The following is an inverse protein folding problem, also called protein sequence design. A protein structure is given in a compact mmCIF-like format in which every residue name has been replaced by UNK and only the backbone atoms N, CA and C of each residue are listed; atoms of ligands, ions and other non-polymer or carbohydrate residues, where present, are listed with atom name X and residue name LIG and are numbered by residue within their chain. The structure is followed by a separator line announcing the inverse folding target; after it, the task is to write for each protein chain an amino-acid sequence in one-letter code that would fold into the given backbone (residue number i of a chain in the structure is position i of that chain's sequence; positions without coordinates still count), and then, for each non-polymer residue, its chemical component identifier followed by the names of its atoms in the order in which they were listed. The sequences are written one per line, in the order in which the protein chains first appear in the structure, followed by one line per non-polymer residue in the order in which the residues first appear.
data_IF_425731646236
#
_entry.id   IF_425731646236
#
_cell.length_a   1.000
_cell.length_b   1.000
_cell.length_c   1.000
_cell.angle_alpha   90.00
_cell.angle_beta   90.00
_cell.angle_gamma   90.00
#
_symmetry.space_group_name_H-M   'P 1'
#
loop_
_entity.id
_entity.type
_entity.pdbx_description
1 polymer ?
#
# COMPACT_ATOMS: atom_id res chain seq x y z
N UNK A 1 10.37 13.51 36.54
CA UNK A 1 9.31 13.00 35.41
C UNK A 1 8.98 11.95 35.23
N UNK A 2 7.45 11.36 35.32
CA UNK A 2 7.44 10.38 34.67
C UNK A 2 7.12 10.78 33.21
N UNK A 3 8.51 10.21 32.18
CA UNK A 3 7.74 9.72 30.78
C UNK A 3 6.26 9.42 30.59
N UNK A 4 5.55 10.00 29.67
CA UNK A 4 4.30 9.50 29.31
C UNK A 4 4.55 8.86 28.48
N UNK A 5 4.20 7.71 28.25
CA UNK A 5 4.62 6.46 27.10
C UNK A 5 3.96 7.23 26.30
N UNK A 6 4.63 7.70 24.96
CA UNK A 6 3.42 8.44 23.49
C UNK A 6 3.16 7.08 23.15
N UNK A 7 1.89 7.01 23.09
CA UNK A 7 1.28 6.41 22.23
C UNK A 7 1.00 5.71 20.80
N UNK A 8 2.08 5.11 20.84
CA UNK A 8 1.92 4.65 19.28
C UNK A 8 1.23 3.61 18.77
N UNK A 9 0.53 3.61 17.43
CA UNK A 9 -0.32 2.57 16.62
C UNK A 9 0.42 1.74 16.68
N UNK A 10 -0.26 0.10 16.91
CA UNK A 10 -0.18 -0.90 16.47
C UNK A 10 0.10 -1.00 14.97
N UNK A 11 0.77 -2.00 14.63
CA UNK A 11 0.84 -2.25 12.92
C UNK A 11 -0.35 -2.77 12.73
N UNK A 12 -1.18 -2.89 13.09
CA UNK A 12 -2.90 -3.03 12.71
C UNK A 12 -3.43 -2.04 12.54
N UNK A 13 -3.30 -0.99 13.52
CA UNK A 13 -4.06 0.34 13.37
C UNK A 13 -3.44 0.91 12.14
N UNK A 14 -2.10 0.89 12.22
CA UNK A 14 -1.63 1.86 11.01
C UNK A 14 -1.80 1.11 9.53
N UNK A 15 -1.98 -0.06 9.51
CA UNK A 15 -2.55 -1.01 8.08
C UNK A 15 -4.11 -0.28 7.86
N UNK A 16 -4.94 -0.38 9.31
CA UNK A 16 -6.25 -0.19 8.56
C UNK A 16 -6.31 1.22 8.52
N UNK A 17 -5.90 2.64 9.32
CA UNK A 17 -5.88 3.47 8.47
C UNK A 17 -5.14 3.79 7.13
N UNK A 18 -3.88 3.14 6.80
CA UNK A 18 -3.42 3.37 5.49
C UNK A 18 -4.38 2.94 4.56
N UNK A 19 -5.22 1.72 4.55
CA UNK A 19 -6.52 1.11 3.73
C UNK A 19 -7.24 2.01 3.60
N UNK A 20 -7.86 2.69 4.81
CA UNK A 20 -8.98 3.62 4.89
C UNK A 20 -8.75 4.81 4.08
N UNK A 21 -7.36 5.50 4.08
CA UNK A 21 -6.88 6.58 3.44
C UNK A 21 -6.84 6.40 1.98
N UNK A 22 -6.36 4.94 1.58
CA UNK A 22 -6.17 4.66 0.37
C UNK A 22 -7.53 4.22 -0.50
N UNK A 23 -8.32 3.88 0.01
CA UNK A 23 -9.86 3.69 -0.63
C UNK A 23 -10.44 4.94 -0.70
N UNK A 24 -10.46 5.84 0.46
CA UNK A 24 -11.09 7.31 0.13
C UNK A 24 -10.55 7.96 -1.12
N UNK A 25 -8.82 8.13 -1.34
CA UNK A 25 -8.23 8.33 -2.19
C UNK A 25 -8.53 7.83 -3.46
N UNK A 26 -8.80 6.60 -3.75
CA UNK A 26 -9.17 6.07 -5.14
C UNK A 26 -10.39 5.59 -5.01
N UNK A 27 -11.25 6.33 -4.67
CA UNK A 27 -12.97 5.51 -4.11
C UNK A 27 -13.79 5.42 -5.09
N UNK A 28 -13.25 6.45 -6.70
CA UNK A 28 -13.95 6.66 -8.12
C UNK A 28 -12.90 5.23 -8.84
N UNK A 29 -11.93 4.73 -8.63
CA UNK A 29 -11.00 4.05 -9.40
C UNK A 29 -11.88 2.51 -8.95
N UNK A 30 -12.10 1.63 -10.48
CA UNK A 30 -11.65 0.30 -9.78
C UNK A 30 -10.48 -0.69 -10.06
N UNK A 31 -10.38 -0.42 -8.29
CA UNK A 31 -9.51 -1.18 -7.57
C UNK A 31 -9.29 -2.61 -7.65
N UNK A 32 -8.79 -3.43 -8.09
CA UNK A 32 -8.87 -4.88 -7.89
C UNK A 32 -7.67 -5.31 -7.33
N UNK A 33 -7.78 -6.67 -6.60
CA UNK A 33 -6.88 -7.09 -5.74
C UNK A 33 -5.99 -6.53 -4.72
N UNK A 34 -6.79 -5.69 -4.20
CA UNK A 34 -6.22 -4.78 -2.80
C UNK A 34 -5.22 -5.70 -1.95
N UNK A 35 -4.16 -5.79 -1.97
CA UNK A 35 -3.35 -6.63 -0.77
C UNK A 35 -2.58 -5.83 0.04
N UNK A 36 -2.10 -6.31 1.43
CA UNK A 36 -1.30 -5.35 2.34
C UNK A 36 0.32 -6.47 1.58
N UNK A 37 1.30 -5.73 1.07
CA UNK A 37 2.39 -6.10 0.46
C UNK A 37 3.66 -5.66 1.49
N UNK A 38 3.54 -5.03 2.90
CA UNK A 38 4.77 -4.49 3.87
C UNK A 38 4.37 -3.68 4.66
N UNK A 39 4.51 -3.87 5.82
CA UNK A 39 4.51 -2.90 6.91
C UNK A 39 5.42 -3.17 7.63
N UNK A 40 6.23 -1.48 7.97
CA UNK A 40 7.34 -1.60 8.81
C UNK A 40 7.27 -0.26 9.38
N UNK A 41 7.88 -0.01 10.65
CA UNK A 41 7.61 1.23 11.53
C UNK A 41 9.09 1.70 11.04
N UNK A 42 9.40 2.88 10.57
CA UNK A 42 10.53 3.88 10.76
C UNK A 42 10.63 4.33 12.10
N UNK A 43 11.76 4.49 12.75
CA UNK A 43 11.85 5.24 13.87
C UNK A 43 12.48 6.19 13.96
N UNK A 44 13.34 6.40 12.84
CA UNK A 44 14.06 7.39 12.61
C UNK A 44 12.79 9.13 12.55
N UNK A 45 11.96 8.76 11.37
CA UNK A 45 10.70 9.35 10.91
C UNK A 45 10.03 9.38 12.34
N UNK A 46 9.68 8.85 13.08
CA UNK A 46 8.33 7.98 14.00
C UNK A 46 7.13 7.97 12.97
N UNK A 47 7.37 7.10 12.17
CA UNK A 47 5.91 7.22 11.12
C UNK A 47 6.02 5.42 11.07
N UNK A 48 4.78 4.69 10.70
CA UNK A 48 3.98 3.75 9.95
C UNK A 48 4.46 4.05 8.27
N UNK A 49 4.94 2.69 7.41
CA UNK A 49 5.28 2.68 6.00
C UNK A 49 4.70 1.18 5.50
N UNK A 50 3.43 1.70 5.11
CA UNK A 50 2.61 0.71 4.57
C UNK A 50 2.88 0.29 3.12
N UNK A 51 3.10 -0.59 2.87
CA UNK A 51 2.95 -0.97 0.91
C UNK A 51 1.14 -1.81 0.41
N UNK A 52 0.69 -0.85 -0.21
CA UNK A 52 -0.11 -1.79 -0.80
C UNK A 52 -0.09 -2.12 -2.37
N UNK A 53 -0.32 -3.12 -2.54
CA UNK A 53 -0.64 -3.88 -3.83
C UNK A 53 -2.11 -3.40 -4.56
N UNK A 54 -1.94 -3.59 -5.86
CA UNK A 54 -3.33 -3.28 -6.45
C UNK A 54 -3.16 -3.44 -7.62
N UNK A 55 -4.18 -3.95 -8.20
CA UNK A 55 -4.73 -3.50 -9.94
C UNK A 55 -5.31 -2.76 -10.79
N UNK A 56 -5.38 -2.33 -11.49
CA UNK A 56 -5.93 -0.45 -12.34
C UNK A 56 -6.65 -1.66 -13.54
N UNK A 57 -6.78 -2.64 -14.05
CA UNK A 57 -6.75 -3.42 -14.98
C UNK A 57 -6.01 -3.49 -16.54
N UNK A 58 -5.04 -2.53 -16.28
CA UNK A 58 -3.80 -2.89 -17.03
C UNK A 58 -3.53 -4.24 -17.02
N UNK A 59 -3.32 -4.82 -18.54
CA UNK A 59 -2.76 -6.20 -18.59
C UNK A 59 -1.62 -5.75 -19.46
N UNK A 60 -0.58 -7.02 -19.27
CA UNK A 60 0.46 -7.22 -20.15
C UNK A 60 0.24 -8.93 -20.76
N UNK A 61 0.92 -8.76 -21.73
CA UNK A 61 0.70 -9.69 -23.25
C UNK A 61 2.17 -11.33 -22.43
N UNK A 62 1.52 -11.89 -21.93
CA UNK A 62 2.52 -13.12 -21.12
C UNK A 62 3.27 -14.04 -22.44
N UNK A 63 4.16 -14.08 -22.28
CA UNK A 63 4.64 -15.07 -23.64
C UNK A 63 6.02 -14.65 -24.55
N UNK A 64 7.31 -15.05 -24.29
CA UNK A 64 8.43 -14.86 -25.24
C UNK A 64 7.95 -15.18 -27.00
N UNK A 65 8.85 -14.60 -27.69
CA UNK A 65 8.72 -15.13 -29.39
C UNK A 65 7.85 -16.69 -29.48
N UNK A 66 7.77 -17.54 -28.90
CA UNK A 66 7.42 -18.76 -29.23
C UNK A 66 6.12 -19.26 -28.71
N UNK A 67 5.74 -18.32 -28.07
CA UNK A 67 3.91 -19.03 -27.95
C UNK A 67 3.01 -18.56 -28.78
N UNK A 68 3.14 -18.30 -29.99
CA UNK A 68 1.82 -18.04 -30.95
C UNK A 68 0.20 -18.59 -30.40
N UNK A 69 0.27 -19.85 -29.44
CA UNK A 69 -1.09 -20.18 -29.81
C UNK A 69 -2.02 -20.15 -28.26
N UNK A 70 -1.00 -19.14 -26.96
CA UNK A 70 -2.26 -19.11 -25.90
C UNK A 70 -1.66 -17.39 -25.63
N UNK A 71 -2.28 -16.44 -25.99
CA UNK A 71 -1.98 -14.90 -25.24
C UNK A 71 -2.30 -15.09 -23.69
N UNK A 72 -2.25 -15.62 -22.91
CA UNK A 72 -1.99 -14.93 -21.21
C UNK A 72 -2.30 -13.72 -21.25
N UNK A 73 -3.24 -12.80 -20.78
CA UNK A 73 -2.94 -11.89 -20.25
C UNK A 73 -2.58 -11.44 -18.66
N UNK A 74 -1.73 -10.77 -18.62
CA UNK A 74 -2.06 -11.08 -16.86
C UNK A 74 -1.98 -9.49 -16.40
N UNK A 75 -2.27 -9.40 -15.36
CA UNK A 75 -2.61 -8.06 -14.88
C UNK A 75 -1.52 -7.72 -14.34
N UNK A 76 -1.08 -5.69 -14.26
CA UNK A 76 0.02 -5.75 -13.77
C UNK A 76 -0.58 -4.92 -12.82
N UNK A 77 0.29 -5.40 -11.86
CA UNK A 77 0.41 -5.00 -10.24
C UNK A 77 0.82 -3.82 -10.03
N UNK A 78 0.46 -2.69 -9.36
CA UNK A 78 0.83 -1.49 -9.33
C UNK A 78 1.39 -1.77 -7.41
N UNK A 79 2.08 -0.95 -6.71
CA UNK A 79 2.44 -0.63 -5.40
C UNK A 79 2.39 0.83 -5.53
N UNK A 80 1.49 1.21 -3.79
CA UNK A 80 1.66 2.18 -3.35
C UNK A 80 2.42 2.34 -1.84
N UNK A 81 3.16 3.32 -1.43
CA UNK A 81 3.53 3.79 -0.36
C UNK A 81 2.95 4.28 0.44
N UNK A 82 1.68 3.87 1.79
CA UNK A 82 1.34 5.19 2.51
C UNK A 82 2.08 5.44 3.56
N UNK A 83 2.60 6.47 3.67
CA UNK A 83 3.57 7.27 5.15
C UNK A 83 2.63 7.47 6.43
N UNK A 84 2.56 7.44 7.91
CA UNK A 84 1.41 7.39 8.66
C UNK A 84 2.26 7.73 9.79
N UNK A 85 1.95 9.16 10.30
CA UNK A 85 2.89 8.90 11.82
C UNK A 85 2.02 8.19 12.42
N UNK A 86 3.28 7.93 13.27
CA UNK A 86 3.37 6.67 14.15
C UNK A 86 2.02 7.00 15.71
N UNK A 87 1.85 8.28 16.00
CA UNK A 87 1.09 8.60 17.43
C UNK A 87 -0.18 8.34 17.17
N UNK A 88 -1.11 9.36 15.91
CA UNK A 88 -2.25 9.13 15.68
C UNK A 88 -2.98 8.47 14.35
N UNK A 89 -1.83 8.06 13.33
CA UNK A 89 -2.12 7.81 12.44
C UNK A 89 -2.61 8.68 10.88
N UNK A 90 -1.90 9.76 11.25
CA UNK A 90 -2.20 11.04 10.55
C UNK A 90 -1.26 10.70 9.31
N UNK A 91 -1.78 10.94 7.56
CA UNK A 91 -1.62 10.76 6.61
C UNK A 91 0.02 11.45 6.76
N UNK A 92 0.76 11.30 5.86
CA UNK A 92 2.24 12.06 5.43
C UNK A 92 1.97 12.29 4.04
N UNK A 93 2.26 10.98 3.46
CA UNK A 93 2.73 10.75 2.25
C UNK A 93 2.26 9.86 1.52
N UNK A 94 1.87 9.69 0.74
CA UNK A 94 1.84 8.72 -0.86
C UNK A 94 2.89 9.00 -1.83
N UNK A 95 3.76 7.66 -1.92
CA UNK A 95 4.86 7.51 -2.81
C UNK A 95 4.69 6.43 -3.86
N UNK A 96 5.20 6.61 -4.81
CA UNK A 96 5.06 5.01 -5.86
C UNK A 96 6.39 4.26 -5.39
N UNK A 97 6.58 3.15 -5.81
CA UNK A 97 7.26 2.40 -5.87
C UNK A 97 8.27 2.10 -7.11
#
# INVERSE_FOLDING_TARGET
MQKTAERKLSPKEAVDAAFTFFRDLYSERNLHHLLLEGVRYDEQDNCWVVTIGFDIGREKTAGGELYFLQKSREPIREFRVVRLKADDGTFLALENV
#
